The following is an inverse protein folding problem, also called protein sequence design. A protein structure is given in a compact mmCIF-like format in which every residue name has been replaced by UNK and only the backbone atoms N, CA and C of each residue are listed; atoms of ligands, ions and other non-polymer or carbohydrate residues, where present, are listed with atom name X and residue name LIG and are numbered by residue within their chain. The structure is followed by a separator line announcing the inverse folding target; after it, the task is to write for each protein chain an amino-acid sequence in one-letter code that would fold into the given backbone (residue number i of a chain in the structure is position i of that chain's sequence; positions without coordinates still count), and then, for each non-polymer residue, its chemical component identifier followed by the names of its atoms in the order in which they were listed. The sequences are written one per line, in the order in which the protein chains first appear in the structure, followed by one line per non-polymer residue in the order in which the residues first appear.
data_IF_404324656860
#
_entry.id   IF_404324656860
#
_cell.length_a   1.000
_cell.length_b   1.000
_cell.length_c   1.000
_cell.angle_alpha   90.00
_cell.angle_beta   90.00
_cell.angle_gamma   90.00
#
_symmetry.space_group_name_H-M   'P 1'
#
loop_
_entity.id
_entity.type
_entity.pdbx_description
1 polymer ?
2 non-polymer ?
3 non-polymer ?
4 water ?
#
# COMPACT_ATOMS: atom_id res chain seq x y z
N UNK A 1 22.45 -19.75 7.85
CA UNK A 1 22.68 -19.62 9.26
C UNK A 1 21.62 -20.44 10.01
N UNK A 2 22.00 -20.92 11.18
CA UNK A 2 21.09 -21.72 12.02
C UNK A 2 19.76 -20.99 12.24
N UNK A 3 18.67 -21.74 12.28
CA UNK A 3 17.30 -21.23 12.55
C UNK A 3 17.00 -20.05 11.62
N UNK A 4 17.12 -20.28 10.31
CA UNK A 4 16.90 -19.27 9.27
C UNK A 4 15.51 -18.62 9.24
N UNK A 5 14.48 -19.48 9.36
CA UNK A 5 13.04 -19.12 9.24
C UNK A 5 12.60 -18.34 10.49
N UNK A 6 13.04 -18.79 11.67
CA UNK A 6 12.65 -18.14 12.93
C UNK A 6 13.30 -16.74 12.94
N UNK A 7 14.55 -16.63 12.56
CA UNK A 7 15.22 -15.32 12.59
C UNK A 7 14.56 -14.35 11.62
N UNK A 8 14.26 -14.80 10.40
CA UNK A 8 13.61 -13.94 9.38
C UNK A 8 12.22 -13.51 9.87
N UNK A 9 11.47 -14.41 10.44
CA UNK A 9 10.09 -14.09 10.90
C UNK A 9 10.10 -13.11 12.06
N UNK A 10 10.98 -13.33 13.03
CA UNK A 10 11.20 -12.38 14.16
C UNK A 10 11.48 -10.98 13.60
N UNK A 11 12.31 -10.85 12.59
CA UNK A 11 12.56 -9.51 11.98
C UNK A 11 11.30 -8.92 11.30
N UNK A 12 10.59 -9.68 10.47
CA UNK A 12 9.39 -9.13 9.81
C UNK A 12 8.32 -8.72 10.87
N UNK A 13 8.15 -9.53 11.91
CA UNK A 13 7.16 -9.23 12.98
C UNK A 13 7.51 -7.90 13.64
N UNK A 14 8.82 -7.61 13.78
CA UNK A 14 9.37 -6.39 14.42
C UNK A 14 9.01 -5.23 13.53
N UNK A 15 9.36 -5.37 12.28
CA UNK A 15 9.03 -4.37 11.29
C UNK A 15 7.53 -4.10 11.26
N UNK A 16 6.68 -5.10 11.29
CA UNK A 16 5.20 -4.91 11.27
C UNK A 16 4.77 -4.03 12.46
N UNK A 17 5.36 -4.33 13.60
CA UNK A 17 5.10 -3.58 14.88
C UNK A 17 5.54 -2.12 14.74
N UNK A 18 6.70 -1.90 14.16
CA UNK A 18 7.28 -0.57 13.92
C UNK A 18 6.40 0.28 13.02
N UNK A 19 5.99 -0.33 11.90
CA UNK A 19 5.17 0.37 10.93
C UNK A 19 3.82 0.72 11.49
N UNK A 20 3.25 -0.17 12.24
CA UNK A 20 1.97 0.05 12.91
C UNK A 20 2.07 1.19 13.93
N UNK A 21 3.09 1.18 14.75
CA UNK A 21 3.31 2.27 15.73
C UNK A 21 3.56 3.61 15.04
N UNK A 22 4.46 3.68 14.07
CA UNK A 22 4.78 4.88 13.24
C UNK A 22 3.49 5.38 12.57
N UNK A 23 2.73 4.50 11.89
CA UNK A 23 1.48 4.91 11.20
C UNK A 23 0.50 5.60 12.16
N UNK A 24 0.34 5.07 13.38
CA UNK A 24 -0.63 5.61 14.40
C UNK A 24 -0.17 7.00 14.79
N UNK A 25 1.13 7.19 14.86
CA UNK A 25 1.71 8.51 15.28
C UNK A 25 1.46 9.60 14.25
N UNK A 26 1.42 9.21 12.98
CA UNK A 26 1.16 10.17 11.90
C UNK A 26 -0.35 10.14 11.55
N UNK A 27 -1.18 9.40 12.28
CA UNK A 27 -2.64 9.35 12.05
C UNK A 27 -2.90 8.91 10.61
N UNK A 28 -2.18 7.90 10.16
CA UNK A 28 -2.42 7.37 8.77
C UNK A 28 -2.58 5.89 8.90
N UNK A 29 -3.18 5.50 10.00
CA UNK A 29 -3.58 4.10 10.19
C UNK A 29 -4.44 3.70 8.97
N UNK A 30 -4.46 2.40 8.70
CA UNK A 30 -5.23 1.74 7.61
C UNK A 30 -4.76 2.20 6.25
N UNK A 31 -3.78 3.09 6.15
CA UNK A 31 -3.36 3.52 4.82
C UNK A 31 -2.10 2.80 4.37
N UNK A 32 -1.52 1.97 5.22
CA UNK A 32 -0.27 1.27 4.88
C UNK A 32 -0.45 0.40 3.65
N UNK A 33 -1.61 -0.21 3.39
CA UNK A 33 -1.72 -1.14 2.25
C UNK A 33 -2.48 -0.60 1.03
N UNK A 34 -3.51 -1.35 0.63
CA UNK A 34 -4.41 -0.99 -0.48
C UNK A 34 -5.22 0.30 -0.35
N UNK A 35 -5.59 0.70 0.85
CA UNK A 35 -6.36 1.96 1.02
C UNK A 35 -5.46 3.11 0.61
N UNK A 36 -4.24 3.17 1.13
CA UNK A 36 -3.25 4.19 0.75
C UNK A 36 -3.11 4.32 -0.74
N UNK A 37 -2.97 3.19 -1.39
CA UNK A 37 -2.63 3.18 -2.82
C UNK A 37 -3.74 3.92 -3.57
N UNK A 38 -4.97 3.56 -3.27
CA UNK A 38 -6.15 4.14 -3.98
C UNK A 38 -6.32 5.62 -3.59
N UNK A 39 -6.02 6.02 -2.36
CA UNK A 39 -6.24 7.42 -1.90
C UNK A 39 -5.24 8.28 -2.63
N UNK A 40 -4.01 7.80 -2.69
CA UNK A 40 -2.97 8.58 -3.36
C UNK A 40 -3.25 8.63 -4.88
N UNK A 41 -3.86 7.58 -5.43
CA UNK A 41 -4.26 7.58 -6.87
C UNK A 41 -5.32 8.65 -7.10
N UNK A 42 -6.42 8.60 -6.36
CA UNK A 42 -7.45 9.64 -6.39
C UNK A 42 -6.82 11.02 -6.25
N UNK A 43 -5.95 11.21 -5.25
CA UNK A 43 -5.46 12.56 -4.89
C UNK A 43 -4.61 13.10 -6.03
N UNK A 44 -3.88 12.20 -6.70
CA UNK A 44 -2.84 12.65 -7.66
C UNK A 44 -3.43 12.77 -9.06
N UNK A 45 -4.64 12.30 -9.29
CA UNK A 45 -5.31 12.39 -10.62
C UNK A 45 -6.74 12.91 -10.47
N UNK A 46 -6.97 14.13 -9.95
CA UNK A 46 -8.33 14.65 -9.74
C UNK A 46 -9.12 14.96 -11.03
N UNK A 47 -8.40 15.27 -12.12
CA UNK A 47 -8.86 15.28 -13.55
C UNK A 47 -9.74 14.05 -13.84
N UNK A 48 -9.31 12.87 -13.38
CA UNK A 48 -9.86 11.56 -13.78
C UNK A 48 -10.78 11.02 -12.73
N UNK A 49 -11.42 9.92 -13.07
CA UNK A 49 -12.31 9.28 -12.10
C UNK A 49 -11.88 7.83 -11.94
N UNK A 50 -12.38 7.23 -10.90
CA UNK A 50 -12.06 5.85 -10.53
C UNK A 50 -13.36 5.15 -10.15
N UNK A 51 -13.71 4.15 -10.93
CA UNK A 51 -14.88 3.30 -10.58
C UNK A 51 -14.34 2.14 -9.72
N UNK A 52 -15.24 1.33 -9.23
CA UNK A 52 -14.80 0.10 -8.52
C UNK A 52 -14.08 -0.80 -9.52
N UNK A 53 -14.58 -0.87 -10.74
CA UNK A 53 -13.90 -1.61 -11.79
C UNK A 53 -12.49 -1.05 -11.96
N UNK A 54 -12.30 0.27 -11.99
CA UNK A 54 -10.92 0.79 -12.16
C UNK A 54 -10.10 0.32 -10.97
N UNK A 55 -10.70 0.35 -9.77
CA UNK A 55 -9.95 -0.07 -8.55
C UNK A 55 -9.41 -1.50 -8.72
N UNK A 56 -10.28 -2.45 -9.08
CA UNK A 56 -9.89 -3.86 -9.39
C UNK A 56 -8.67 -3.89 -10.32
N UNK A 57 -8.75 -3.20 -11.46
CA UNK A 57 -7.66 -3.27 -12.44
C UNK A 57 -6.41 -2.70 -11.83
N UNK A 58 -6.49 -1.57 -11.15
CA UNK A 58 -5.30 -0.85 -10.59
C UNK A 58 -4.58 -1.72 -9.55
N UNK A 59 -5.33 -2.48 -8.76
CA UNK A 59 -4.72 -3.32 -7.68
C UNK A 59 -4.64 -4.80 -8.05
N UNK A 60 -5.06 -5.19 -9.24
CA UNK A 60 -5.06 -6.61 -9.69
C UNK A 60 -5.79 -7.49 -8.67
N UNK A 61 -7.00 -7.13 -8.31
CA UNK A 61 -7.83 -7.93 -7.36
C UNK A 61 -9.17 -8.22 -7.99
N UNK A 62 -9.90 -9.14 -7.39
CA UNK A 62 -11.22 -9.59 -7.88
C UNK A 62 -12.26 -8.59 -7.42
N UNK A 63 -13.42 -8.71 -8.02
CA UNK A 63 -14.55 -7.79 -7.79
C UNK A 63 -14.90 -7.77 -6.30
N UNK A 64 -15.08 -8.94 -5.71
CA UNK A 64 -15.52 -9.17 -4.31
C UNK A 64 -14.56 -8.49 -3.32
N UNK A 65 -13.27 -8.58 -3.59
CA UNK A 65 -12.21 -8.01 -2.69
C UNK A 65 -12.30 -6.50 -2.84
N UNK A 66 -12.30 -6.01 -4.11
CA UNK A 66 -12.36 -4.57 -4.45
C UNK A 66 -13.53 -3.95 -3.73
N UNK A 67 -14.63 -4.68 -3.74
CA UNK A 67 -15.88 -4.22 -3.14
C UNK A 67 -15.73 -4.14 -1.61
N UNK A 68 -14.99 -5.09 -1.04
CA UNK A 68 -14.85 -5.08 0.44
C UNK A 68 -13.94 -3.93 0.78
N UNK A 69 -12.84 -3.80 0.04
CA UNK A 69 -11.89 -2.70 0.22
C UNK A 69 -12.59 -1.35 0.18
N UNK A 70 -13.40 -1.04 -0.86
CA UNK A 70 -13.94 0.35 -1.00
C UNK A 70 -15.01 0.61 0.07
N UNK A 71 -15.69 -0.43 0.52
CA UNK A 71 -16.75 -0.28 1.55
C UNK A 71 -16.12 0.13 2.89
N UNK A 72 -14.94 -0.44 3.17
CA UNK A 72 -14.13 -0.12 4.37
C UNK A 72 -13.46 1.24 4.23
N UNK A 73 -13.10 1.66 3.03
CA UNK A 73 -12.56 3.03 2.82
C UNK A 73 -13.66 4.04 3.13
N UNK A 74 -14.88 3.77 2.69
CA UNK A 74 -16.08 4.59 2.96
C UNK A 74 -16.34 4.61 4.47
N UNK A 75 -16.38 3.44 5.10
CA UNK A 75 -16.53 3.29 6.60
C UNK A 75 -15.56 4.21 7.30
N UNK A 76 -14.30 4.17 6.89
CA UNK A 76 -13.27 5.09 7.41
C UNK A 76 -13.46 6.58 7.04
N UNK A 77 -14.38 6.95 6.13
CA UNK A 77 -14.60 8.35 5.75
C UNK A 77 -13.56 8.88 4.80
N UNK A 78 -12.79 8.02 4.12
CA UNK A 78 -11.77 8.52 3.14
C UNK A 78 -12.41 8.86 1.80
N UNK A 79 -13.48 8.14 1.46
CA UNK A 79 -14.12 8.30 0.13
C UNK A 79 -15.63 8.34 0.27
N UNK A 80 -16.34 8.85 -0.76
CA UNK A 80 -17.78 8.65 -0.96
C UNK A 80 -17.97 7.83 -2.25
N UNK A 81 -18.94 6.94 -2.22
CA UNK A 81 -19.22 5.96 -3.32
C UNK A 81 -20.49 6.48 -3.97
N UNK A 82 -20.47 6.93 -5.21
CA UNK A 82 -21.71 7.53 -5.77
C UNK A 82 -21.93 6.90 -7.14
N UNK A 83 -23.06 6.22 -7.37
CA UNK A 83 -23.28 5.65 -8.72
C UNK A 83 -23.23 6.67 -9.86
N UNK A 84 -22.82 6.25 -11.07
CA UNK A 84 -22.79 7.10 -12.28
C UNK A 84 -24.20 7.63 -12.51
N UNK A 85 -24.34 8.91 -12.80
CA UNK A 85 -25.66 9.58 -13.02
C UNK A 85 -26.30 9.01 -14.28
N UNK A 86 -25.49 8.78 -15.29
CA UNK A 86 -25.93 8.34 -16.62
C UNK A 86 -26.34 6.87 -16.51
N UNK A 87 -25.55 6.07 -15.80
CA UNK A 87 -25.76 4.60 -15.66
C UNK A 87 -25.55 4.16 -14.20
N UNK A 88 -26.60 3.92 -13.44
CA UNK A 88 -26.45 3.54 -12.00
C UNK A 88 -26.14 2.04 -11.83
N UNK A 89 -24.99 1.60 -12.34
CA UNK A 89 -24.43 0.23 -12.33
C UNK A 89 -22.92 0.39 -12.18
N UNK A 90 -22.42 1.53 -12.65
CA UNK A 90 -21.02 1.97 -12.49
C UNK A 90 -20.99 2.74 -11.16
N UNK A 91 -20.08 2.39 -10.28
CA UNK A 91 -19.93 3.06 -8.98
C UNK A 91 -18.68 3.88 -9.06
N UNK A 92 -18.77 5.20 -8.83
CA UNK A 92 -17.54 6.00 -8.82
C UNK A 92 -17.19 6.39 -7.35
N UNK A 93 -15.89 6.53 -7.11
CA UNK A 93 -15.23 6.83 -5.83
C UNK A 93 -14.70 8.27 -5.83
N UNK A 94 -14.90 9.00 -4.71
CA UNK A 94 -14.41 10.39 -4.60
C UNK A 94 -13.86 10.59 -3.22
N UNK A 95 -12.70 11.17 -3.21
CA UNK A 95 -11.95 11.43 -2.00
C UNK A 95 -12.72 12.53 -1.27
N UNK A 96 -12.90 12.34 0.02
CA UNK A 96 -13.51 13.36 0.93
C UNK A 96 -12.46 14.34 1.49
N UNK A 97 -12.92 15.42 2.15
CA UNK A 97 -12.02 16.39 2.81
C UNK A 97 -11.04 15.61 3.68
N UNK A 98 -11.59 14.62 4.36
CA UNK A 98 -10.78 13.78 5.31
C UNK A 98 -9.84 12.88 4.52
N UNK A 99 -10.28 12.42 3.36
CA UNK A 99 -9.48 11.45 2.63
C UNK A 99 -8.34 12.30 2.10
N UNK A 100 -8.57 13.57 1.81
CA UNK A 100 -7.54 14.43 1.23
C UNK A 100 -6.45 14.83 2.29
N UNK A 101 -6.89 15.24 3.45
CA UNK A 101 -6.00 15.36 4.65
C UNK A 101 -5.15 14.08 4.84
N UNK A 102 -5.79 12.92 4.95
CA UNK A 102 -5.12 11.63 5.04
C UNK A 102 -4.10 11.51 3.95
N UNK A 103 -4.43 11.85 2.68
CA UNK A 103 -3.47 11.75 1.57
C UNK A 103 -2.21 12.59 1.82
N UNK A 104 -2.34 13.83 2.24
CA UNK A 104 -1.16 14.72 2.39
C UNK A 104 -0.34 14.24 3.62
N UNK A 105 -1.02 13.67 4.59
CA UNK A 105 -0.38 13.11 5.82
C UNK A 105 0.39 11.86 5.43
N UNK A 106 -0.14 11.07 4.50
CA UNK A 106 0.46 9.76 4.16
C UNK A 106 1.76 10.00 3.43
N UNK A 107 1.76 11.00 2.55
CA UNK A 107 2.96 11.34 1.74
C UNK A 107 4.13 11.72 2.66
N UNK A 108 3.86 12.56 3.66
CA UNK A 108 4.84 13.00 4.72
C UNK A 108 5.35 11.76 5.42
N UNK A 109 4.44 10.96 5.95
CA UNK A 109 4.76 9.71 6.68
C UNK A 109 5.72 8.83 5.87
N UNK A 110 5.42 8.60 4.60
CA UNK A 110 6.27 7.68 3.81
C UNK A 110 7.65 8.30 3.67
N UNK A 111 7.71 9.63 3.52
CA UNK A 111 9.04 10.31 3.38
C UNK A 111 9.85 10.15 4.68
N UNK A 112 9.25 10.48 5.82
CA UNK A 112 9.91 10.36 7.15
C UNK A 112 10.26 8.90 7.45
N UNK A 113 9.36 7.98 7.12
CA UNK A 113 9.60 6.55 7.38
C UNK A 113 10.87 6.08 6.67
N UNK A 114 10.94 6.26 5.38
CA UNK A 114 12.13 5.92 4.55
C UNK A 114 13.38 6.66 5.06
N UNK A 115 13.35 7.98 5.27
CA UNK A 115 14.51 8.71 5.90
C UNK A 115 15.00 7.94 7.14
N UNK A 116 14.11 7.66 8.08
CA UNK A 116 14.44 6.92 9.31
C UNK A 116 14.99 5.53 9.04
N UNK A 117 14.29 4.76 8.23
CA UNK A 117 14.69 3.35 8.02
C UNK A 117 16.01 3.23 7.25
N UNK A 118 16.23 4.19 6.36
CA UNK A 118 17.30 4.02 5.38
C UNK A 118 18.49 4.86 5.79
N UNK A 119 18.46 5.44 6.98
CA UNK A 119 19.61 6.24 7.46
C UNK A 119 20.82 5.33 7.62
N UNK A 120 21.94 5.74 7.04
CA UNK A 120 23.19 4.99 7.19
C UNK A 120 23.28 3.84 6.21
N UNK A 121 22.51 3.91 5.12
CA UNK A 121 22.50 2.90 4.03
C UNK A 121 22.60 3.59 2.65
N UNK A 122 23.52 3.17 1.77
CA UNK A 122 23.76 3.86 0.47
C UNK A 122 22.88 3.26 -0.63
N UNK A 123 22.82 3.96 -1.77
CA UNK A 123 22.04 3.47 -2.94
C UNK A 123 22.72 2.20 -3.45
N UNK A 124 24.05 2.12 -3.34
CA UNK A 124 24.86 0.98 -3.80
C UNK A 124 24.54 -0.23 -2.92
N UNK A 125 24.54 -0.03 -1.61
CA UNK A 125 24.22 -1.10 -0.64
C UNK A 125 22.82 -1.69 -0.87
N UNK A 126 21.86 -0.83 -1.19
CA UNK A 126 20.43 -1.24 -1.50
C UNK A 126 20.49 -2.13 -2.75
N UNK A 127 21.20 -1.65 -3.77
CA UNK A 127 21.30 -2.33 -5.08
C UNK A 127 21.89 -3.72 -4.86
N UNK A 128 22.92 -3.79 -4.03
CA UNK A 128 23.65 -5.03 -3.67
C UNK A 128 22.67 -5.99 -2.97
N UNK A 129 22.14 -5.52 -1.84
CA UNK A 129 21.13 -6.28 -1.09
C UNK A 129 20.01 -6.80 -2.00
N UNK A 130 19.40 -5.94 -2.81
CA UNK A 130 18.36 -6.34 -3.79
C UNK A 130 18.86 -7.46 -4.69
N UNK A 131 20.07 -7.35 -5.21
CA UNK A 131 20.61 -8.42 -6.06
C UNK A 131 20.77 -9.69 -5.28
N UNK A 132 21.18 -9.65 -4.02
CA UNK A 132 21.43 -10.90 -3.33
C UNK A 132 20.10 -11.62 -3.11
N UNK A 133 19.08 -10.86 -2.78
CA UNK A 133 17.71 -11.43 -2.52
C UNK A 133 17.22 -12.09 -3.83
N UNK A 134 17.31 -11.34 -4.90
CA UNK A 134 16.84 -11.80 -6.20
C UNK A 134 17.60 -13.07 -6.53
N UNK A 135 18.90 -13.11 -6.31
CA UNK A 135 19.67 -14.31 -6.68
C UNK A 135 19.22 -15.48 -5.78
N UNK A 136 19.02 -15.23 -4.49
CA UNK A 136 18.54 -16.24 -3.53
C UNK A 136 17.19 -16.77 -4.01
N UNK A 137 16.31 -15.87 -4.42
CA UNK A 137 14.95 -16.22 -4.88
C UNK A 137 15.07 -17.13 -6.10
N UNK A 138 15.94 -16.75 -7.01
CA UNK A 138 16.14 -17.50 -8.26
C UNK A 138 16.76 -18.88 -7.96
N UNK A 139 17.74 -18.99 -7.06
CA UNK A 139 18.44 -20.27 -6.76
C UNK A 139 17.45 -21.25 -6.09
N UNK A 140 16.51 -20.79 -5.30
CA UNK A 140 15.65 -21.69 -4.47
C UNK A 140 14.24 -21.74 -5.05
N UNK A 141 14.04 -21.44 -6.32
CA UNK A 141 12.68 -21.49 -6.88
C UNK A 141 12.71 -22.30 -8.16
N UNK A 142 13.76 -22.06 -8.94
CA UNK A 142 14.05 -22.75 -10.22
C UNK A 142 12.90 -22.45 -11.22
N UNK A 143 12.19 -23.46 -11.71
CA UNK A 143 11.12 -23.28 -12.72
C UNK A 143 9.97 -22.47 -12.11
N UNK A 144 9.94 -22.25 -10.81
CA UNK A 144 8.77 -21.55 -10.23
C UNK A 144 9.10 -20.08 -10.02
N UNK A 145 10.13 -19.59 -10.71
CA UNK A 145 10.44 -18.14 -10.74
C UNK A 145 9.36 -17.50 -11.61
N UNK A 146 8.17 -17.37 -11.04
CA UNK A 146 7.04 -16.55 -11.55
C UNK A 146 6.52 -15.81 -10.32
N UNK A 147 7.34 -14.87 -9.85
CA UNK A 147 7.17 -14.15 -8.58
C UNK A 147 8.10 -12.94 -8.58
#
# INVERSE_FOLDING_TARGET
MENPLQKARILVNQLEKYLDRYAKEYDVEHLAGPQGHLVMHLYKHPDKDMSIKDAEEILHISKSVASNLVKRMEKNGFIAIVPSKTDKRVKYLYLTHLGKQKATQFEIFLEKLHSTMLAGITKEEIRTTKKVIRTLAKNMAMEDFDSLEVLFQ
#
